data_IF_357877140181
#
_entry.id   IF_357877140181
#
_cell.length_a   1.000
_cell.length_b   1.000
_cell.length_c   1.000
_cell.angle_alpha   90.00
_cell.angle_beta   90.00
_cell.angle_gamma   90.00
#
_symmetry.space_group_name_H-M   'P 1'
#
loop_
_entity.id
_entity.type
_entity.pdbx_description
1 polymer ?
#
# COMPACT_ATOMS: atom_id res chain seq x y z
N UNK A 1 -5.75 99.46 -8.55
CA UNK A 1 -7.71 99.23 -9.59
C UNK A 1 -8.11 97.57 -8.87
N UNK A 2 -8.85 97.31 -8.02
CA UNK A 2 -9.16 95.80 -7.71
C UNK A 2 -10.18 94.91 -8.63
N UNK A 3 -9.32 94.18 -8.59
CA UNK A 3 -9.75 92.80 -9.23
C UNK A 3 -10.13 91.69 -7.75
N UNK A 4 -11.53 91.65 -8.01
CA UNK A 4 -11.71 89.95 -7.23
C UNK A 4 -11.86 89.43 -8.09
N UNK A 5 -11.59 88.55 -7.91
CA UNK A 5 -12.11 86.90 -8.60
C UNK A 5 -10.97 85.83 -7.75
N UNK A 6 -12.37 85.22 -7.39
CA UNK A 6 -12.77 83.80 -6.62
C UNK A 6 -12.38 82.99 -7.45
N UNK A 7 -11.54 82.35 -6.77
CA UNK A 7 -11.17 80.61 -7.74
C UNK A 7 -11.07 79.82 -6.26
N UNK A 8 -12.07 79.24 -6.38
CA UNK A 8 -12.30 77.99 -5.79
C UNK A 8 -11.78 77.06 -4.98
N UNK A 9 -11.58 76.14 -3.75
CA UNK A 9 -10.91 75.50 -2.87
C UNK A 9 -10.97 74.35 -3.74
N UNK A 10 -9.97 73.84 -4.57
CA UNK A 10 -9.63 72.61 -5.16
C UNK A 10 -9.34 71.96 -4.13
N UNK A 11 -9.67 71.27 -3.42
CA UNK A 11 -9.39 70.20 -2.76
C UNK A 11 -8.87 68.68 -3.45
N UNK A 12 -7.53 68.36 -3.66
CA UNK A 12 -7.29 67.25 -4.33
C UNK A 12 -7.77 65.92 -3.50
N UNK A 13 -8.65 65.69 -4.74
CA UNK A 13 -9.36 64.00 -4.63
C UNK A 13 -8.57 62.61 -4.94
N UNK A 14 -7.34 62.15 -4.48
CA UNK A 14 -6.52 61.26 -4.08
C UNK A 14 -7.21 60.06 -4.79
N UNK A 15 -7.32 59.84 -5.93
CA UNK A 15 -8.01 58.20 -6.53
C UNK A 15 -6.90 57.30 -6.49
N UNK A 16 -6.82 56.29 -4.91
CA UNK A 16 -6.25 55.30 -4.92
C UNK A 16 -7.20 54.36 -6.17
N UNK A 17 -6.24 53.53 -6.81
CA UNK A 17 -6.52 52.64 -7.79
C UNK A 17 -6.07 51.32 -7.30
N UNK A 18 -7.46 50.93 -6.90
CA UNK A 18 -7.55 49.45 -6.56
C UNK A 18 -7.12 48.13 -7.96
N UNK A 19 -6.96 47.87 -8.65
CA UNK A 19 -6.18 47.12 -9.53
C UNK A 19 -6.60 45.44 -8.68
N UNK A 20 -7.97 44.88 -9.31
CA UNK A 20 -8.24 43.70 -8.95
C UNK A 20 -7.91 42.69 -10.19
N UNK A 21 -6.87 41.52 -10.02
CA UNK A 21 -6.40 41.14 -10.61
C UNK A 21 -7.76 39.79 -10.88
N UNK A 22 -8.64 39.80 -11.73
CA UNK A 22 -9.46 38.90 -12.24
C UNK A 22 -8.61 37.55 -12.74
N UNK A 23 -8.00 36.97 -11.92
CA UNK A 23 -7.54 35.76 -12.77
C UNK A 23 -8.76 35.13 -13.47
N UNK A 24 -8.88 34.92 -15.13
CA UNK A 24 -9.52 34.24 -15.80
C UNK A 24 -9.25 32.69 -15.93
N UNK A 25 -9.97 31.34 -14.45
CA UNK A 25 -9.79 30.48 -14.43
C UNK A 25 -9.99 29.69 -15.85
N UNK A 26 -9.27 29.40 -17.12
CA UNK A 26 -9.99 28.52 -17.94
C UNK A 26 -10.48 27.26 -17.86
N UNK A 27 -11.51 27.03 -18.26
CA UNK A 27 -12.31 25.72 -17.93
C UNK A 27 -11.24 24.63 -18.01
N UNK A 28 -10.79 23.88 -16.66
CA UNK A 28 -9.65 22.42 -17.12
C UNK A 28 -10.74 21.82 -17.89
N UNK A 29 -10.70 21.34 -19.11
CA UNK A 29 -11.30 19.97 -19.76
C UNK A 29 -11.33 19.24 -18.51
N UNK A 30 -13.08 19.01 -18.13
CA UNK A 30 -12.98 17.60 -16.93
C UNK A 30 -12.81 16.23 -17.36
N UNK A 31 -11.32 15.58 -17.00
CA UNK A 31 -10.89 14.51 -17.20
C UNK A 31 -12.07 13.45 -17.13
N UNK A 32 -11.87 12.90 -18.27
CA UNK A 32 -13.19 11.32 -17.95
C UNK A 32 -13.27 10.36 -17.34
N UNK A 33 -14.34 9.82 -16.16
CA UNK A 33 -14.58 9.52 -15.61
C UNK A 33 -13.35 7.83 -15.21
N UNK A 34 -12.44 7.49 -14.59
CA UNK A 34 -12.09 5.91 -14.43
C UNK A 34 -12.81 5.13 -13.68
N UNK A 35 -12.27 4.02 -13.50
CA UNK A 35 -12.61 2.74 -12.80
C UNK A 35 -11.24 1.87 -12.82
N UNK A 36 -10.97 1.85 -10.83
CA UNK A 36 -9.87 1.06 -10.32
C UNK A 36 -10.39 -0.27 -10.02
N UNK A 37 -9.63 -1.42 -10.43
CA UNK A 37 -9.99 -2.60 -9.60
C UNK A 37 -8.26 -3.17 -9.03
N UNK A 38 -8.26 -3.78 -8.30
CA UNK A 38 -7.24 -4.23 -7.64
C UNK A 38 -7.50 -5.41 -6.76
N UNK A 39 -6.43 -6.46 -6.81
CA UNK A 39 -6.11 -8.10 -6.32
C UNK A 39 -5.25 -8.32 -5.98
N UNK A 40 -5.20 -8.53 -4.40
CA UNK A 40 -3.94 -9.43 -4.20
C UNK A 40 -3.51 -10.68 -4.36
N UNK A 41 -2.75 -11.20 -4.29
CA UNK A 41 -2.11 -12.60 -4.79
C UNK A 41 -0.93 -12.73 -4.32
N UNK A 42 -0.48 -13.90 -3.08
CA UNK A 42 -1.86 -14.49 -2.82
C UNK A 42 -3.34 -13.56 -1.70
N UNK A 43 -4.22 -13.83 -1.61
CA UNK A 43 -5.20 -12.79 -0.59
C UNK A 43 -4.91 -13.34 1.18
N UNK A 44 -4.49 -14.74 1.08
CA UNK A 44 -4.02 -15.15 2.00
C UNK A 44 -2.64 -15.35 1.95
N UNK A 45 -1.42 -14.52 2.88
CA UNK A 45 -0.55 -14.75 3.28
C UNK A 45 0.31 -15.10 4.94
N UNK A 46 1.51 -15.61 4.83
CA UNK A 46 2.40 -15.99 6.00
C UNK A 46 2.94 -14.91 6.38
N UNK A 47 3.44 -14.24 7.57
CA UNK A 47 4.12 -13.22 8.00
C UNK A 47 5.66 -13.44 7.09
N UNK A 48 5.61 -12.59 6.35
CA UNK A 48 7.45 -12.13 5.57
C UNK A 48 7.35 -12.82 4.38
N UNK A 49 5.70 -13.74 3.87
CA UNK A 49 5.43 -13.98 2.67
C UNK A 49 5.41 -12.75 1.22
N UNK A 50 5.73 -12.79 0.14
CA UNK A 50 5.74 -11.82 -0.99
C UNK A 50 4.30 -12.21 -1.44
N UNK A 51 3.46 -10.86 -1.73
CA UNK A 51 2.48 -10.54 -1.77
C UNK A 51 2.00 -9.74 -3.06
N UNK A 52 1.17 -9.84 -4.25
CA UNK A 52 1.70 -9.20 -5.14
C UNK A 52 0.23 -8.33 -5.64
N UNK A 53 0.19 -7.23 -5.38
CA UNK A 53 -0.76 -6.12 -5.46
C UNK A 53 -0.64 -5.75 -7.03
N UNK A 54 -2.01 -6.21 -7.68
CA UNK A 54 -2.29 -5.92 -8.90
C UNK A 54 -3.19 -4.76 -8.76
N UNK A 55 -3.15 -3.87 -9.75
CA UNK A 55 -4.51 -2.45 -9.69
C UNK A 55 -4.06 -2.71 -11.40
N UNK A 56 -5.91 -2.67 -11.95
CA UNK A 56 -6.01 -2.57 -13.33
C UNK A 56 -7.08 -1.03 -13.48
N UNK A 57 -6.61 -0.02 -14.47
CA UNK A 57 -7.78 0.98 -14.22
C UNK A 57 -8.08 1.32 -15.74
N UNK A 58 -9.66 1.17 -15.74
CA UNK A 58 -10.29 1.32 -17.05
C UNK A 58 -10.66 2.41 -16.87
N UNK A 59 -10.06 3.01 -18.07
CA UNK A 59 -10.29 4.36 -18.34
C UNK A 59 -10.32 4.70 -20.03
N UNK A 60 -11.72 5.40 -20.88
CA UNK A 60 -11.59 5.87 -21.97
C UNK A 60 -10.63 6.15 -22.85
N UNK A 61 -9.62 6.70 -22.16
CA UNK A 61 -8.37 7.77 -22.64
C UNK A 61 -7.22 6.68 -21.93
N UNK A 62 -5.97 7.38 -22.40
CA UNK A 62 -5.16 6.34 -21.93
C UNK A 62 -4.43 6.76 -20.21
N UNK A 63 -4.47 5.60 -19.84
CA UNK A 63 -4.22 6.07 -18.14
C UNK A 63 -2.96 6.59 -17.54
N UNK A 64 -2.28 6.31 -18.51
CA UNK A 64 -0.65 6.53 -18.00
C UNK A 64 -0.49 7.75 -18.48
N UNK A 65 1.02 8.11 -17.85
CA UNK A 65 1.62 9.71 -17.65
C UNK A 65 1.08 10.50 -16.07
N UNK A 66 0.36 9.39 -15.43
CA UNK A 66 0.30 10.65 -14.10
C UNK A 66 1.26 9.96 -13.30
N UNK A 67 1.01 10.57 -12.06
CA UNK A 67 1.68 9.72 -10.90
C UNK A 67 1.59 8.14 -10.68
N UNK A 68 -0.09 7.96 -11.47
CA UNK A 68 -0.18 6.19 -11.47
C UNK A 68 -0.90 6.09 -10.26
N UNK A 69 -0.92 4.53 -9.91
CA UNK A 69 -1.39 4.05 -8.85
C UNK A 69 -0.76 4.19 -7.18
N UNK A 70 -0.91 4.63 -6.37
CA UNK A 70 -0.67 4.53 -4.86
C UNK A 70 -1.02 3.68 -3.99
N UNK A 71 -0.40 2.72 -3.68
CA UNK A 71 -1.28 1.45 -2.47
C UNK A 71 -0.70 1.73 -1.50
N UNK A 72 -1.94 1.23 -0.45
CA UNK A 72 -1.99 1.60 0.82
C UNK A 72 -2.35 0.92 1.26
N UNK A 73 -1.57 0.73 3.08
CA UNK A 73 -2.04 -0.35 3.88
C UNK A 73 -2.82 0.42 5.01
N UNK A 74 -4.10 0.54 4.95
CA UNK A 74 -4.82 1.12 6.16
C UNK A 74 -4.50 2.66 5.83
N UNK A 75 -4.09 3.72 6.27
CA UNK A 75 -3.01 5.31 6.34
C UNK A 75 -1.77 4.97 5.86
N UNK A 76 -1.21 3.68 5.71
CA UNK A 76 0.47 4.06 5.53
C UNK A 76 0.59 3.62 3.85
N UNK A 77 1.31 4.67 3.65
CA UNK A 77 1.73 4.12 2.17
C UNK A 77 3.02 3.40 2.07
N UNK A 78 2.60 2.68 1.06
CA UNK A 78 3.16 0.96 0.81
C UNK A 78 3.86 1.75 -0.25
N UNK A 79 3.53 1.94 -1.55
CA UNK A 79 4.17 2.85 -2.86
C UNK A 79 2.98 3.16 -3.61
N UNK A 80 4.08 4.22 -4.96
CA UNK A 80 3.35 4.80 -6.28
C UNK A 80 4.00 4.20 -6.85
N UNK A 81 3.24 3.40 -8.19
CA UNK A 81 3.78 2.77 -9.16
C UNK A 81 2.93 3.40 -10.12
N UNK A 82 4.01 3.88 -11.37
CA UNK A 82 3.62 4.27 -12.51
C UNK A 82 2.31 3.15 -13.28
N UNK A 83 1.52 3.64 -14.30
CA UNK A 83 0.39 2.73 -14.72
C UNK A 83 1.07 2.83 -16.09
N UNK A 84 0.93 1.63 -16.70
CA UNK A 84 1.63 1.27 -17.89
C UNK A 84 0.28 1.97 -19.23
N UNK A 85 0.54 1.90 -20.49
CA UNK A 85 -0.51 1.94 -21.99
C UNK A 85 -1.94 0.88 -21.48
N UNK A 86 -1.62 -0.26 -20.97
CA UNK A 86 -2.26 -1.06 -20.68
C UNK A 86 -3.44 -0.76 -19.09
N UNK A 87 -3.26 0.26 -18.79
CA UNK A 87 -3.89 0.15 -17.14
C UNK A 87 -3.51 -0.53 -16.13
N UNK A 88 -2.13 -1.21 -16.04
CA UNK A 88 -1.68 -2.10 -15.59
C UNK A 88 -0.96 -1.58 -14.16
N UNK A 89 -1.11 -1.22 -13.58
CA UNK A 89 0.50 -1.53 -12.09
C UNK A 89 0.51 -2.40 -11.06
N UNK A 90 1.74 -2.93 -10.81
CA UNK A 90 1.92 -3.93 -9.93
C UNK A 90 3.27 -3.62 -9.44
N UNK A 91 2.86 -4.07 -8.01
CA UNK A 91 3.46 -4.14 -6.56
C UNK A 91 3.60 -5.45 -6.03
N UNK A 92 4.91 -5.39 -5.66
CA UNK A 92 5.04 -6.68 -4.72
C UNK A 92 5.74 -6.49 -3.28
N UNK A 93 4.89 -6.69 -2.26
CA UNK A 93 4.82 -6.66 -0.97
C UNK A 93 5.24 -7.75 0.03
N UNK A 94 5.68 -7.10 1.11
CA UNK A 94 5.51 -8.06 2.04
C UNK A 94 5.01 -7.69 3.45
N UNK A 95 4.00 -8.63 4.22
CA UNK A 95 3.32 -7.70 5.32
C UNK A 95 4.66 -8.74 6.80
N UNK A 96 4.69 -7.74 7.73
CA UNK A 96 5.21 -7.83 9.07
C UNK A 96 4.63 -8.44 9.88
N UNK A 97 3.11 -7.91 10.06
CA UNK A 97 2.38 -7.81 11.55
C UNK A 97 0.85 -8.94 10.76
N UNK A 98 0.32 -10.06 11.65
CA UNK A 98 -0.23 -11.01 11.31
C UNK A 98 -1.55 -9.83 11.24
N UNK A 99 -2.59 -10.51 11.38
CA UNK A 99 -4.14 -9.63 10.98
C UNK A 99 -4.39 -9.51 9.43
N UNK A 100 -5.72 -9.19 9.47
CA UNK A 100 -6.07 -8.48 8.24
C UNK A 100 -5.57 -6.95 7.72
N UNK A 101 -5.11 -6.61 6.46
CA UNK A 101 -4.76 -6.03 6.25
C UNK A 101 -6.10 -5.02 4.90
N UNK A 102 -6.34 -3.91 4.88
CA UNK A 102 -6.80 -3.61 4.05
C UNK A 102 -5.90 -2.22 2.89
N UNK A 103 -6.16 -3.06 1.52
CA UNK A 103 -4.77 -2.51 0.82
C UNK A 103 -5.91 -1.59 0.09
N UNK A 104 -5.47 -0.09 -0.13
CA UNK A 104 -6.09 0.45 -1.22
C UNK A 104 -4.87 0.93 -2.30
N UNK A 105 -5.97 0.69 -3.28
CA UNK A 105 -5.04 1.45 -4.72
C UNK A 105 -5.64 2.40 -4.97
N UNK A 106 -5.36 3.92 -4.86
CA UNK A 106 -6.05 5.13 -4.84
C UNK A 106 -4.80 5.26 -7.05
N UNK A 107 -5.49 5.37 -7.93
CA UNK A 107 -5.37 6.23 -8.99
C UNK A 107 -5.40 7.56 -9.35
N UNK A 108 -3.86 8.62 -9.30
CA UNK A 108 -4.43 9.55 -8.99
C UNK A 108 -4.67 10.54 -9.52
N UNK A 109 -5.18 9.82 -11.27
CA UNK A 109 -5.53 10.30 -12.45
C UNK A 109 -4.22 10.87 -13.21
N UNK A 110 -4.48 11.59 -14.20
CA UNK A 110 -4.11 12.39 -15.26
C UNK A 110 -4.65 13.44 -15.86
N UNK A 111 -4.28 14.09 -16.57
CA UNK A 111 -4.95 14.82 -18.05
C UNK A 111 -6.36 14.69 -18.22
N UNK A 112 -6.15 13.65 -18.63
CA UNK A 112 -7.08 12.87 -19.66
C UNK A 112 -8.33 11.84 -19.04
N UNK A 113 -7.76 11.62 -17.79
CA UNK A 113 -8.35 10.42 -16.79
C UNK A 113 -8.52 10.95 -15.71
N UNK A 114 -9.65 10.90 -14.71
CA UNK A 114 -9.93 11.16 -13.60
C UNK A 114 -9.46 10.49 -12.75
N UNK A 115 -9.21 10.90 -11.22
CA UNK A 115 -8.84 9.66 -10.26
C UNK A 115 -10.20 8.60 -9.75
N UNK A 116 -9.67 7.83 -9.12
CA UNK A 116 -10.36 6.72 -8.89
C UNK A 116 -9.74 5.74 -7.65
N UNK A 117 -10.25 4.96 -7.25
CA UNK A 117 -9.98 4.17 -6.26
C UNK A 117 -10.38 2.59 -6.12
N UNK A 118 -10.30 1.87 -5.61
CA UNK A 118 -10.32 0.03 -5.19
C UNK A 118 -9.66 -0.12 -4.17
N UNK A 119 -10.52 -0.94 -3.49
CA UNK A 119 -9.81 -1.69 -1.88
C UNK A 119 -10.21 -3.20 -2.59
N UNK A 120 -9.22 -3.28 -1.64
CA UNK A 120 -8.96 -5.34 -1.56
C UNK A 120 -8.29 -5.80 -0.23
N UNK A 121 -8.86 -7.07 0.50
CA UNK A 121 -7.91 -7.53 1.68
C UNK A 121 -7.30 -8.34 1.84
N UNK A 122 -5.97 -8.31 2.83
CA UNK A 122 -5.14 -9.48 2.81
C UNK A 122 -4.93 -9.89 3.90
N UNK A 123 -5.23 -11.42 4.02
CA UNK A 123 -5.32 -11.89 5.59
C UNK A 123 -3.77 -12.55 6.22
N UNK A 124 -2.84 -12.45 6.81
CA UNK A 124 -1.87 -12.40 7.34
C UNK A 124 -1.67 -13.28 8.58
N UNK A 125 -1.03 -14.62 8.35
CA UNK A 125 -1.05 -15.62 9.46
C UNK A 125 0.22 -15.38 9.84
N UNK A 126 0.48 -15.86 11.28
CA UNK A 126 2.15 -16.52 11.81
C UNK A 126 2.37 -17.49 10.59
N UNK A 127 3.93 -17.48 10.55
CA UNK A 127 4.44 -18.74 9.94
C UNK A 127 4.07 -20.34 11.08
N UNK A 128 3.49 -20.87 10.44
CA UNK A 128 3.51 -22.13 11.35
C UNK A 128 4.99 -22.40 11.79
N UNK A 129 4.76 -22.61 12.79
CA UNK A 129 5.71 -22.95 14.17
C UNK A 129 5.74 -24.27 14.01
N UNK A 130 7.53 -24.74 13.18
CA UNK A 130 7.61 -26.52 13.13
C UNK A 130 7.07 -27.37 14.49
N UNK A 131 6.64 -27.99 14.20
CA UNK A 131 6.36 -29.20 15.77
C UNK A 131 7.54 -28.89 16.43
N UNK A 132 8.19 -28.57 17.52
CA UNK A 132 9.24 -28.90 18.21
C UNK A 132 9.48 -30.33 18.73
N UNK A 133 10.22 -30.82 17.97
CA UNK A 133 9.96 -32.58 18.53
C UNK A 133 10.70 -32.67 20.02
N UNK A 134 9.43 -33.57 20.48
CA UNK A 134 9.86 -33.24 22.06
C UNK A 134 11.24 -33.58 22.10
N UNK A 135 11.55 -32.68 23.18
CA UNK A 135 13.31 -32.59 23.40
C UNK A 135 13.36 -33.84 24.20
N UNK A 136 14.48 -34.83 23.39
CA UNK A 136 14.83 -36.34 23.91
C UNK A 136 15.68 -34.74 25.03
N UNK A 137 15.36 -35.06 26.20
CA UNK A 137 16.39 -34.58 27.44
C UNK A 137 17.51 -35.19 27.16
N UNK A 138 18.86 -34.34 26.65
CA UNK A 138 19.78 -34.90 26.68
C UNK A 138 20.76 -35.57 27.82
N UNK A 139 20.24 -36.45 28.46
CA UNK A 139 20.59 -36.93 29.66
C UNK A 139 21.97 -37.90 29.46
N UNK A 140 22.80 -37.26 28.70
CA UNK A 140 24.06 -38.13 28.05
C UNK A 140 24.94 -37.31 28.20
N UNK A 141 25.35 -35.89 28.59
CA UNK A 141 26.66 -35.73 28.18
C UNK A 141 27.28 -34.61 29.47
N UNK A 142 26.01 -34.24 30.95
CA UNK A 142 27.35 -34.23 32.05
C UNK A 142 28.03 -35.26 32.33
N UNK A 143 29.51 -35.07 31.84
CA UNK A 143 30.94 -35.66 32.28
C UNK A 143 30.38 -36.44 33.87
N UNK A 144 30.29 -37.32 34.06
CA UNK A 144 30.56 -37.65 35.87
C UNK A 144 29.58 -39.15 36.17
N UNK A 145 30.16 -40.39 35.87
CA UNK A 145 30.26 -41.68 36.34
C UNK A 145 28.70 -42.09 36.98
N UNK A 146 28.10 -43.33 36.26
CA UNK A 146 27.56 -43.83 36.85
C UNK A 146 27.74 -44.78 36.24
N UNK A 147 27.72 -46.31 35.73
CA UNK A 147 27.20 -47.30 35.03
C UNK A 147 25.89 -48.11 35.04
N UNK A 148 25.45 -47.71 33.58
CA UNK A 148 24.41 -48.57 33.59
C UNK A 148 24.51 -49.36 32.43
N UNK A 149 25.12 -50.89 31.73
CA UNK A 149 25.32 -51.66 30.95
C UNK A 149 24.51 -52.19 30.44
N UNK A 150 23.70 -51.94 29.24
CA UNK A 150 22.80 -52.83 28.72
C UNK A 150 23.28 -53.70 27.51
N UNK A 151 23.33 -54.49 27.56
CA UNK A 151 23.79 -55.79 26.50
C UNK A 151 22.27 -56.09 26.04
N UNK A 152 22.52 -55.80 24.77
CA UNK A 152 21.25 -56.17 23.58
C UNK A 152 21.23 -57.89 23.78
N UNK A 153 19.98 -58.36 24.74
CA UNK A 153 19.89 -59.94 24.71
C UNK A 153 18.99 -60.14 23.55
N UNK A 154 19.25 -61.42 22.65
CA UNK A 154 18.81 -62.15 21.79
C UNK A 154 17.34 -61.93 21.65
N UNK A 155 16.64 -61.40 20.37
CA UNK A 155 14.77 -61.46 20.75
C UNK A 155 14.66 -62.46 19.78
N UNK A 156 14.44 -63.78 20.53
CA UNK A 156 13.74 -64.78 19.62
C UNK A 156 12.51 -64.68 19.45
N UNK A 157 12.23 -64.62 18.00
CA UNK A 157 10.69 -64.15 17.39
C UNK A 157 10.25 -65.52 17.49
N UNK A 158 9.37 -66.00 18.65
CA UNK A 158 8.54 -67.44 18.22
C UNK A 158 7.47 -66.84 18.05
N UNK A 159 6.78 -67.29 16.66
CA UNK A 159 5.74 -67.40 15.93
C UNK A 159 4.71 -68.40 16.03
N UNK A 160 4.14 -68.37 17.32
CA UNK A 160 2.71 -69.26 17.26
C UNK A 160 1.52 -69.52 16.76
N UNK A 161 1.23 -70.67 15.30
CA UNK A 161 0.13 -70.66 14.86
C UNK A 161 -0.41 -71.61 15.21
N UNK A 162 -1.55 -71.43 15.94
CA UNK A 162 -2.51 -72.93 16.02
C UNK A 162 -3.88 -72.51 15.45
#
# INVERSE_FOLDING_TARGET
MRLLQERKMWKTVTFAAVATVVAFASPAAAAVPSSTTVQATPSSASVGQSVVLSATVSCTADPSGGLGVTFFDGSDLLNTVPVDAGGQASYTTTFSTTGTHTITAAYNGNTDCGASNAETTVTVSETPVPPTPPGRLCLLACGGLGLVNFTVGDIHNEINID
#
